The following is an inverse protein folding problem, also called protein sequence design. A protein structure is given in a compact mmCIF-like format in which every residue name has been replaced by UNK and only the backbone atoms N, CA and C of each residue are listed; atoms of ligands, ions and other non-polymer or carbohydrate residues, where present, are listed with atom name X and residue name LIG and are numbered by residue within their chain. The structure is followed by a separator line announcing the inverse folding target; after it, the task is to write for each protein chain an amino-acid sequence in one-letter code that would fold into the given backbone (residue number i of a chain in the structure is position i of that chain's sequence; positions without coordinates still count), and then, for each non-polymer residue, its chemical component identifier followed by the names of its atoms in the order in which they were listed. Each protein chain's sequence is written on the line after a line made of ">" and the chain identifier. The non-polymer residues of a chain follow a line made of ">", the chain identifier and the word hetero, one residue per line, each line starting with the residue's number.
data_IF_828565837315
#
_entry.id   IF_828565837315
#
_cell.length_a   1.000
_cell.length_b   1.000
_cell.length_c   1.000
_cell.angle_alpha   90.00
_cell.angle_beta   90.00
_cell.angle_gamma   90.00
#
_symmetry.space_group_name_H-M   'P 1'
#
loop_
_entity.id
_entity.type
_entity.pdbx_description
1 polymer ?
#
# COMPACT_ATOMS: atom_id res chain seq x y z
N UNK A 1 18.50 7.90 -15.91
CA UNK A 1 17.63 7.02 -16.25
C UNK A 1 18.20 5.73 -16.90
N UNK A 2 17.28 4.87 -15.89
CA UNK A 2 17.88 2.96 -15.79
C UNK A 2 17.10 2.82 -17.09
N UNK A 3 17.77 1.25 -17.78
CA UNK A 3 16.99 0.05 -18.25
C UNK A 3 16.42 -0.36 -17.21
N UNK A 4 15.14 -0.55 -17.39
CA UNK A 4 13.99 -1.13 -16.15
C UNK A 4 13.70 -2.45 -17.07
N UNK A 5 14.26 -3.97 -16.37
CA UNK A 5 13.80 -5.41 -16.93
C UNK A 5 12.73 -5.92 -15.47
N UNK A 6 11.16 -5.71 -16.15
CA UNK A 6 10.54 -5.98 -15.92
C UNK A 6 9.82 -7.58 -16.16
N UNK A 7 9.13 -7.84 -14.86
CA UNK A 7 8.26 -9.05 -15.33
C UNK A 7 8.84 -10.41 -15.87
N UNK A 8 9.79 -10.59 -15.40
CA UNK A 8 10.67 -12.12 -15.81
C UNK A 8 9.78 -13.19 -15.11
N UNK A 9 9.13 -13.58 -16.27
CA UNK A 9 8.65 -15.43 -16.13
C UNK A 9 9.24 -16.20 -15.32
N UNK A 10 9.27 -16.38 -14.41
CA UNK A 10 9.86 -17.93 -13.19
C UNK A 10 10.50 -18.56 -14.29
N UNK A 11 9.37 -19.33 -14.67
CA UNK A 11 9.77 -20.84 -16.02
C UNK A 11 10.52 -20.40 -17.05
N UNK A 12 11.16 -18.85 -17.50
CA UNK A 12 11.85 -17.89 -18.30
C UNK A 12 13.44 -18.04 -17.34
N UNK A 13 12.98 -17.96 -16.54
CA UNK A 13 14.35 -17.85 -15.05
C UNK A 13 15.53 -18.91 -15.46
N UNK A 14 16.81 -18.74 -16.31
CA UNK A 14 17.61 -19.99 -16.22
C UNK A 14 17.55 -20.70 -15.09
N UNK A 15 17.16 -22.13 -15.20
CA UNK A 15 16.89 -23.22 -14.45
C UNK A 15 18.18 -23.57 -13.93
N UNK A 16 19.11 -23.43 -15.04
CA UNK A 16 20.60 -24.40 -14.16
C UNK A 16 22.28 -23.94 -15.40
N UNK A 17 21.83 -22.96 -16.24
CA UNK A 17 22.97 -22.72 -17.10
C UNK A 17 23.47 -21.19 -17.02
N UNK A 18 24.81 -20.80 -16.77
CA UNK A 18 25.19 -19.62 -16.62
C UNK A 18 25.28 -19.33 -18.17
N UNK A 19 25.00 -19.58 -19.21
CA UNK A 19 25.02 -18.84 -20.27
C UNK A 19 24.05 -18.23 -20.95
N UNK A 20 22.87 -18.40 -19.91
CA UNK A 20 21.07 -17.50 -20.40
C UNK A 20 21.37 -16.36 -19.25
N UNK A 21 22.09 -16.41 -17.76
CA UNK A 21 22.42 -15.01 -17.08
C UNK A 21 23.57 -14.14 -17.76
N UNK A 22 24.47 -15.24 -18.72
CA UNK A 22 25.44 -13.72 -19.07
C UNK A 22 24.97 -13.57 -20.21
N UNK A 23 24.06 -14.16 -21.71
CA UNK A 23 23.05 -13.34 -22.35
C UNK A 23 22.61 -12.06 -22.06
N UNK A 24 21.77 -12.61 -20.90
CA UNK A 24 20.85 -11.22 -20.25
C UNK A 24 21.60 -10.34 -19.89
N UNK A 25 23.10 -10.57 -19.29
CA UNK A 25 23.95 -9.08 -18.90
C UNK A 25 24.78 -8.88 -20.23
N UNK A 26 24.99 -9.15 -21.05
CA UNK A 26 25.44 -8.84 -22.36
C UNK A 26 24.77 -8.00 -23.31
N UNK A 27 23.41 -8.88 -23.28
CA UNK A 27 22.46 -7.61 -24.15
C UNK A 27 21.93 -6.39 -22.97
N UNK A 28 21.71 -6.30 -21.97
CA UNK A 28 21.34 -5.22 -20.93
C UNK A 28 22.41 -4.63 -21.02
N UNK A 29 24.17 -4.78 -20.98
CA UNK A 29 25.00 -4.00 -21.04
C UNK A 29 25.08 -3.01 -22.58
N UNK A 30 24.67 -3.73 -23.64
CA UNK A 30 24.48 -3.38 -25.33
C UNK A 30 23.54 -2.45 -25.17
N UNK A 31 22.35 -3.08 -24.80
CA UNK A 31 21.60 -2.00 -24.53
C UNK A 31 21.60 -0.63 -23.67
N UNK A 32 22.24 -1.02 -22.75
CA UNK A 32 22.51 0.73 -22.03
C UNK A 32 23.57 1.51 -22.49
N UNK A 33 24.30 0.62 -23.15
CA UNK A 33 25.66 1.52 -24.43
C UNK A 33 24.82 2.34 -25.55
N UNK A 34 24.18 1.84 -26.25
CA UNK A 34 22.94 1.74 -27.15
C UNK A 34 22.42 3.37 -26.72
N UNK A 35 21.65 3.06 -25.78
CA UNK A 35 20.93 4.04 -25.32
C UNK A 35 21.56 5.42 -24.24
N UNK A 36 23.13 5.07 -24.29
CA UNK A 36 23.81 6.10 -22.93
C UNK A 36 22.82 6.08 -21.87
N UNK A 37 22.14 4.82 -20.73
CA UNK A 37 21.14 4.87 -20.18
C UNK A 37 22.51 4.84 -18.86
N UNK A 38 21.76 5.23 -17.62
CA UNK A 38 22.67 5.75 -16.22
C UNK A 38 22.67 4.00 -15.41
N UNK A 39 21.91 3.20 -16.34
CA UNK A 39 22.06 1.86 -15.47
C UNK A 39 20.71 0.72 -15.73
N UNK A 40 20.42 0.17 -14.66
CA UNK A 40 19.64 -1.12 -14.82
C UNK A 40 18.70 -0.97 -13.38
N UNK A 41 17.80 -1.47 -13.53
CA UNK A 41 16.40 -1.85 -12.73
C UNK A 41 16.24 -3.53 -12.65
N UNK A 42 15.95 -4.46 -12.00
CA UNK A 42 15.70 -5.72 -12.30
C UNK A 42 15.11 -5.88 -10.88
N UNK A 43 13.79 -6.27 -11.79
CA UNK A 43 12.21 -6.69 -11.29
C UNK A 43 12.82 -8.33 -10.54
N UNK A 44 12.75 -8.14 -9.01
CA UNK A 44 13.11 -9.73 -8.82
C UNK A 44 11.39 -10.44 -8.81
N UNK A 45 11.70 -12.10 -9.03
CA UNK A 45 10.33 -12.48 -9.45
C UNK A 45 9.76 -12.79 -8.08
N UNK A 46 9.90 -12.31 -7.06
CA UNK A 46 8.86 -12.66 -5.90
C UNK A 46 7.55 -11.93 -5.88
N UNK A 47 7.29 -11.01 -6.19
CA UNK A 47 5.58 -10.54 -5.57
C UNK A 47 4.56 -11.27 -6.58
N UNK A 48 4.58 -11.01 -7.84
CA UNK A 48 4.20 -11.16 -9.14
C UNK A 48 4.08 -12.72 -9.16
N UNK A 49 5.42 -13.26 -8.96
CA UNK A 49 5.13 -15.23 -9.70
C UNK A 49 4.59 -15.64 -7.97
N UNK A 50 5.08 -15.45 -7.15
CA UNK A 50 3.89 -16.47 -5.93
C UNK A 50 2.63 -16.55 -5.65
N UNK A 51 2.04 -15.29 -6.42
CA UNK A 51 0.37 -15.28 -6.54
C UNK A 51 -0.61 -15.54 -6.79
N UNK A 52 0.46 -15.96 -8.34
CA UNK A 52 -0.13 -16.77 -9.36
C UNK A 52 -0.06 -18.46 -9.38
N UNK A 53 0.01 -18.23 -8.43
CA UNK A 53 -0.44 -20.42 -8.15
C UNK A 53 -1.79 -20.68 -8.28
N UNK A 54 -2.33 -20.43 -9.57
CA UNK A 54 -2.81 -21.10 -10.20
C UNK A 54 -3.15 -22.54 -10.62
N UNK A 55 -3.52 -23.17 -9.76
CA UNK A 55 -3.77 -24.76 -9.95
C UNK A 55 -4.29 -25.38 -11.19
N UNK A 56 -3.50 -24.74 -12.29
CA UNK A 56 -4.47 -25.21 -13.88
C UNK A 56 -4.18 -26.42 -14.06
N UNK A 57 -4.68 -27.87 -14.38
CA UNK A 57 -4.50 -28.93 -14.67
C UNK A 57 -3.93 -29.20 -15.65
N UNK A 58 -2.86 -28.41 -16.57
CA UNK A 58 -2.27 -28.81 -17.92
C UNK A 58 -0.94 -29.93 -17.03
N UNK A 59 -0.35 -30.21 -18.42
CA UNK A 59 1.07 -31.37 -17.97
C UNK A 59 1.85 -30.45 -17.24
N UNK A 60 2.16 -29.22 -16.92
CA UNK A 60 3.35 -28.62 -16.15
C UNK A 60 2.09 -28.05 -14.90
N UNK A 61 1.32 -28.80 -13.92
CA UNK A 61 0.79 -28.19 -12.71
C UNK A 61 1.62 -27.14 -12.01
N UNK A 62 2.67 -26.87 -12.29
CA UNK A 62 3.49 -26.01 -11.38
C UNK A 62 3.89 -24.64 -12.04
N UNK A 63 3.06 -23.87 -11.86
CA UNK A 63 3.39 -22.35 -11.76
C UNK A 63 4.50 -22.19 -11.27
N UNK A 64 6.05 -21.69 -11.85
CA UNK A 64 6.97 -21.66 -10.86
C UNK A 64 6.73 -20.82 -9.87
N UNK A 65 7.09 -20.58 -8.59
CA UNK A 65 7.47 -20.48 -7.15
C UNK A 65 8.52 -20.32 -7.30
N UNK A 66 9.23 -18.75 -7.04
CA UNK A 66 10.20 -18.42 -6.83
C UNK A 66 10.87 -19.27 -5.83
N UNK A 67 11.65 -20.27 -5.98
CA UNK A 67 12.10 -21.15 -4.48
C UNK A 67 13.32 -20.35 -4.19
N UNK A 68 13.61 -20.41 -2.87
CA UNK A 68 14.76 -19.06 -1.98
C UNK A 68 15.66 -20.17 -1.80
N UNK A 69 16.05 -21.60 -2.59
CA UNK A 69 17.09 -22.40 -2.86
C UNK A 69 17.65 -21.48 -4.21
N UNK A 70 17.16 -20.60 -4.74
CA UNK A 70 17.28 -19.65 -5.97
C UNK A 70 18.07 -18.38 -5.58
N UNK A 71 18.31 -18.13 -4.48
CA UNK A 71 18.48 -17.16 -4.25
C UNK A 71 20.27 -16.49 -4.05
N UNK A 72 21.05 -17.83 -3.95
CA UNK A 72 22.06 -17.93 -3.95
C UNK A 72 22.71 -17.35 -5.42
N UNK A 73 22.08 -18.41 -6.37
CA UNK A 73 22.21 -17.80 -7.97
C UNK A 73 21.40 -16.88 -8.66
N UNK A 74 20.82 -16.52 -8.03
CA UNK A 74 19.94 -14.52 -8.31
C UNK A 74 21.55 -14.16 -7.68
N UNK A 75 22.14 -13.64 -6.66
CA UNK A 75 22.57 -12.90 -6.06
C UNK A 75 23.96 -13.21 -6.83
N UNK A 76 24.65 -14.44 -7.22
CA UNK A 76 25.88 -14.50 -7.85
C UNK A 76 25.75 -13.50 -9.34
N UNK A 77 24.51 -14.42 -9.92
CA UNK A 77 24.23 -13.07 -11.06
C UNK A 77 24.21 -11.25 -11.06
N UNK A 78 23.42 -10.95 -9.63
CA UNK A 78 23.66 -9.65 -9.15
C UNK A 78 25.07 -9.00 -9.51
N UNK A 79 26.04 -10.02 -8.63
CA UNK A 79 27.37 -9.71 -8.26
C UNK A 79 28.11 -9.61 -9.62
N UNK A 80 28.03 -10.90 -10.75
CA UNK A 80 28.55 -10.59 -12.08
C UNK A 80 28.22 -9.38 -13.07
N UNK A 81 26.17 -9.25 -12.89
CA UNK A 81 26.21 -8.04 -13.68
C UNK A 81 26.80 -6.55 -13.05
N UNK A 82 26.88 -6.61 -11.81
CA UNK A 82 27.72 -5.15 -10.93
C UNK A 82 28.86 -4.86 -11.56
N UNK A 83 29.61 -5.99 -11.30
CA UNK A 83 30.89 -6.03 -12.43
C UNK A 83 31.23 -5.48 -13.78
N UNK A 84 30.24 -6.27 -14.92
CA UNK A 84 29.83 -6.07 -16.45
C UNK A 84 29.51 -4.46 -15.83
N UNK A 85 28.82 -3.63 -15.58
CA UNK A 85 28.27 -2.18 -15.55
C UNK A 85 29.14 -1.41 -15.29
N UNK A 86 30.52 -1.53 -14.52
CA UNK A 86 31.73 -0.28 -14.63
C UNK A 86 31.09 0.49 -14.04
N UNK A 87 30.52 0.26 -12.84
CA UNK A 87 30.20 1.72 -12.02
C UNK A 87 28.94 2.56 -12.38
N UNK A 88 28.44 2.15 -13.26
CA UNK A 88 26.79 2.29 -13.70
C UNK A 88 25.47 1.88 -12.65
N UNK A 89 24.74 2.60 -12.24
CA UNK A 89 23.17 2.06 -10.77
C UNK A 89 22.95 1.00 -11.43
N UNK A 90 23.19 -0.08 -10.28
CA UNK A 90 22.55 -1.50 -10.09
C UNK A 90 21.05 -1.03 -9.09
N UNK A 91 19.80 -1.19 -9.61
CA UNK A 91 18.66 -0.71 -8.71
C UNK A 91 18.05 -2.41 -8.93
N UNK A 92 17.63 -2.73 -7.61
CA UNK A 92 16.66 -4.35 -7.70
C UNK A 92 15.05 -3.39 -6.58
N UNK A 93 14.13 -3.88 -8.16
CA UNK A 93 12.57 -3.60 -7.26
C UNK A 93 12.42 -5.26 -7.05
N UNK A 94 11.39 -5.33 -6.13
CA UNK A 94 11.33 -6.53 -4.72
C UNK A 94 9.66 -6.23 -4.62
N UNK A 95 9.53 -7.33 -4.54
CA UNK A 95 8.29 -7.14 -2.84
C UNK A 95 8.63 -7.06 -1.54
N UNK A 96 7.89 -7.87 -0.54
CA UNK A 96 8.08 -8.26 0.67
C UNK A 96 8.96 -8.97 0.93
N UNK A 97 9.21 -10.19 -0.35
CA UNK A 97 9.85 -11.32 0.34
C UNK A 97 11.36 -11.23 -0.13
N UNK A 98 12.42 -11.09 1.45
CA UNK A 98 13.40 -10.81 1.38
C UNK A 98 14.64 -11.30 1.18
N UNK A 99 15.70 -11.21 0.68
CA UNK A 99 16.71 -11.64 0.13
C UNK A 99 18.07 -11.28 0.87
N UNK A 100 19.06 -11.56 1.86
CA UNK A 100 19.70 -11.37 1.82
C UNK A 100 21.20 -10.98 1.27
N UNK A 101 22.13 -10.63 2.36
CA UNK A 101 23.66 -9.87 1.14
C UNK A 101 23.81 -9.02 0.24
N UNK A 102 22.72 -8.15 -0.26
CA UNK A 102 22.75 -7.18 -0.97
C UNK A 102 23.31 -6.03 -1.02
N UNK A 103 23.33 -5.65 -0.21
CA UNK A 103 23.48 -4.36 0.51
C UNK A 103 24.95 -4.00 -0.13
N UNK A 104 25.75 -4.87 -0.13
CA UNK A 104 27.15 -4.16 -1.28
C UNK A 104 27.01 -4.66 -2.89
N UNK A 105 25.93 -5.26 -2.93
CA UNK A 105 25.90 -5.34 -4.31
C UNK A 105 24.74 -4.85 -5.39
N UNK A 106 24.10 -3.81 -4.86
CA UNK A 106 23.07 -2.88 -5.17
C UNK A 106 23.21 -1.38 -4.83
N UNK A 107 23.06 -0.44 -5.45
CA UNK A 107 22.95 0.88 -5.53
C UNK A 107 21.46 1.40 -4.37
N UNK A 108 20.46 0.57 -5.44
CA UNK A 108 19.09 1.21 -4.30
C UNK A 108 18.35 -0.05 -4.11
N UNK A 109 17.25 -1.00 -3.81
CA UNK A 109 16.28 -1.31 -3.47
C UNK A 109 15.00 -1.00 -3.35
N UNK A 110 14.00 -0.88 -4.35
CA UNK A 110 12.86 -0.27 -4.77
C UNK A 110 12.03 -1.36 -3.83
N UNK A 111 11.24 -1.13 -3.59
CA UNK A 111 10.32 -1.79 -2.63
C UNK A 111 8.76 -1.80 -3.40
N UNK A 112 8.30 -2.40 -3.77
CA UNK A 112 6.51 -2.36 -4.24
C UNK A 112 6.47 -2.95 -3.16
N UNK A 113 5.56 -1.86 -2.60
CA UNK A 113 4.41 -2.45 -1.55
C UNK A 113 2.70 -1.82 -2.04
N UNK A 114 2.66 -1.75 -3.43
CA UNK A 114 0.89 -1.18 -3.72
C UNK A 114 0.88 -2.58 -4.31
N UNK A 115 -0.52 -2.23 -4.96
CA UNK A 115 -1.25 -3.71 -6.16
C UNK A 115 -1.46 -4.87 -4.84
N UNK A 116 -1.31 -4.38 -3.24
CA UNK A 116 -2.08 -5.51 -2.25
C UNK A 116 -2.94 -6.15 -2.17
N UNK A 117 -4.65 -5.17 -2.57
CA UNK A 117 -5.46 -5.67 -3.36
C UNK A 117 -5.71 -6.62 -4.78
N UNK A 118 -4.76 -6.38 -5.42
CA UNK A 118 -4.31 -7.07 -6.57
C UNK A 118 -4.20 -8.04 -6.48
N UNK A 119 -3.36 -8.52 -4.80
CA UNK A 119 -2.64 -9.61 -5.26
C UNK A 119 -3.48 -10.39 -3.80
N UNK A 120 -4.07 -10.07 -3.14
CA UNK A 120 -4.34 -10.73 -2.00
C UNK A 120 -5.94 -10.87 -2.23
N UNK A 121 -6.74 -10.39 -3.13
CA UNK A 121 -8.47 -10.68 -3.89
C UNK A 121 -7.96 -11.85 -4.22
N UNK A 122 -7.14 -12.44 -5.41
CA UNK A 122 -6.45 -12.81 -6.01
C UNK A 122 -6.82 -15.06 -4.70
N UNK A 123 -6.18 -14.48 -3.61
CA UNK A 123 -5.80 -16.07 -2.78
C UNK A 123 -7.10 -16.14 -2.34
N UNK A 124 -7.52 -17.54 -2.77
CA UNK A 124 -8.29 -18.37 -2.50
C UNK A 124 -8.85 -18.44 -1.28
N UNK A 125 -10.13 -17.78 -0.57
CA UNK A 125 -10.22 -18.73 0.71
C UNK A 125 -10.61 -20.06 0.84
N UNK A 126 -10.14 -20.59 1.80
CA UNK A 126 -10.55 -22.23 2.19
C UNK A 126 -12.40 -22.25 1.78
N UNK A 127 -12.98 -21.10 2.04
CA UNK A 127 -14.52 -21.53 1.70
C UNK A 127 -14.91 -21.03 0.45
N UNK A 128 -13.91 -20.46 -0.38
CA UNK A 128 -14.21 -20.78 -1.86
C UNK A 128 -14.97 -18.61 -2.00
N UNK A 129 -14.58 -17.77 -0.90
CA UNK A 129 -14.99 -16.20 -0.80
C UNK A 129 -13.87 -15.85 -1.14
N UNK A 130 -13.69 -14.64 -1.72
CA UNK A 130 -12.29 -13.51 -2.03
C UNK A 130 -12.74 -12.09 -0.68
N UNK A 131 -11.59 -11.95 -0.96
CA UNK A 131 -11.55 -10.51 0.13
C UNK A 131 -11.45 -9.35 -0.36
N UNK A 132 -12.06 -7.98 0.30
CA UNK A 132 -11.46 -6.73 -0.79
C UNK A 132 -9.91 -6.46 0.15
N UNK A 133 -8.88 -5.78 -0.80
CA UNK A 133 -7.84 -5.20 0.52
C UNK A 133 -7.67 -4.03 0.08
N UNK A 134 -7.47 -3.11 1.07
CA UNK A 134 -6.36 -1.76 0.89
C UNK A 134 -5.56 -2.34 -0.55
N UNK A 135 -5.40 -1.55 -1.07
CA UNK A 135 -4.46 -1.29 -2.25
C UNK A 135 -2.68 -1.46 -1.55
N UNK A 136 -2.55 -0.09 -1.33
CA UNK A 136 -1.57 -0.35 -1.04
C UNK A 136 -0.96 0.54 0.95
N UNK A 137 -1.63 -0.66 1.84
CA UNK A 137 -1.46 -0.33 2.88
C UNK A 137 -0.49 0.18 3.96
N UNK A 138 -0.28 1.29 4.75
CA UNK A 138 0.99 1.49 5.45
C UNK A 138 1.40 0.27 6.33
N UNK A 139 0.77 -0.24 6.99
CA UNK A 139 1.47 -1.36 7.74
C UNK A 139 2.12 -2.54 6.80
N UNK A 140 1.32 -3.07 5.44
CA UNK A 140 2.48 -3.32 4.91
C UNK A 140 3.57 -2.50 4.03
N UNK A 141 3.47 -1.06 3.81
CA UNK A 141 4.39 -0.18 4.01
C UNK A 141 5.51 -0.53 4.77
N UNK A 142 5.06 0.09 6.06
CA UNK A 142 6.30 -0.20 7.50
C UNK A 142 6.59 -1.59 7.13
N UNK A 143 6.06 -2.79 6.98
CA UNK A 143 6.57 -3.79 7.71
C UNK A 143 7.56 -4.07 6.57
N UNK A 144 7.09 -3.95 5.20
CA UNK A 144 7.86 -4.26 4.11
C UNK A 144 9.86 -3.50 4.11
N UNK A 145 9.34 -2.29 4.71
CA UNK A 145 11.05 -1.43 5.21
C UNK A 145 11.45 -2.10 6.39
N UNK A 146 10.60 -2.51 7.46
CA UNK A 146 11.56 -3.20 8.61
C UNK A 146 11.81 -4.69 8.03
N UNK A 147 11.14 -5.43 7.39
CA UNK A 147 11.92 -6.70 6.83
C UNK A 147 13.17 -7.02 6.13
N UNK A 148 13.14 -5.70 5.20
CA UNK A 148 14.46 -5.70 4.10
C UNK A 148 15.25 -4.93 5.19
N UNK A 149 15.44 -3.69 5.94
CA UNK A 149 16.06 -2.74 6.48
C UNK A 149 17.34 -3.87 7.36
N UNK A 150 16.17 -4.81 8.17
CA UNK A 150 16.64 -5.14 9.33
C UNK A 150 16.61 -7.06 8.90
N UNK A 151 16.12 -7.87 8.29
CA UNK A 151 16.55 -9.23 7.57
C UNK A 151 17.37 -8.72 6.81
N UNK A 152 17.25 -8.52 5.47
CA UNK A 152 17.89 -7.88 4.00
C UNK A 152 19.29 -7.39 4.13
N UNK A 153 19.31 -6.36 5.82
CA UNK A 153 20.25 -6.08 5.84
C UNK A 153 20.92 -4.67 5.13
N UNK A 154 19.68 -4.07 4.74
CA UNK A 154 20.05 -2.96 3.61
C UNK A 154 19.85 -1.44 4.43
N UNK A 155 21.09 -0.77 3.76
CA UNK A 155 21.10 0.72 4.76
C UNK A 155 19.76 1.27 3.60
N UNK A 156 19.06 1.69 5.25
CA UNK A 156 18.17 2.45 4.90
C UNK A 156 17.88 3.99 3.54
N UNK A 157 18.97 4.52 3.78
CA UNK A 157 19.41 5.44 2.17
C UNK A 157 19.49 4.49 0.94
N UNK A 158 19.70 3.52 1.02
CA UNK A 158 19.52 2.66 -0.31
C UNK A 158 18.19 2.22 -0.12
N UNK A 159 17.19 2.23 0.58
CA UNK A 159 15.71 1.74 0.36
C UNK A 159 15.05 2.80 -0.62
N UNK A 160 14.46 2.55 -1.33
CA UNK A 160 13.17 3.79 -1.78
C UNK A 160 11.79 2.84 -1.92
N UNK A 161 11.28 2.91 -1.23
CA UNK A 161 9.67 3.36 -1.13
C UNK A 161 8.38 3.34 -1.95
N UNK A 162 7.98 1.91 -2.64
CA UNK A 162 7.24 2.13 -4.05
C UNK A 162 5.41 2.97 -3.15
N UNK A 163 4.91 3.68 -4.24
CA UNK A 163 3.38 4.25 -3.88
C UNK A 163 2.84 4.35 -5.51
N UNK A 164 1.57 3.75 -5.64
CA UNK A 164 0.69 3.67 -7.04
C UNK A 164 -0.12 4.51 -7.49
N UNK A 165 -0.44 5.35 -8.36
CA UNK A 165 -1.20 6.43 -8.72
C UNK A 165 -2.21 5.88 -9.65
N UNK A 166 -1.91 4.14 -9.63
CA UNK A 166 -3.27 3.55 -10.87
C UNK A 166 -4.16 2.73 -9.84
N UNK A 167 -4.16 2.71 -8.77
CA UNK A 167 -5.43 2.58 -7.98
C UNK A 167 -6.05 1.62 -8.70
N UNK A 168 -6.81 0.26 -7.48
CA UNK A 168 -7.17 -0.97 -8.13
C UNK A 168 -8.77 -0.17 -7.64
N UNK A 169 -9.56 -0.33 -8.89
CA UNK A 169 -11.00 -0.58 -8.84
C UNK A 169 -12.18 -1.99 -8.97
N UNK A 170 -12.86 -2.04 -8.13
CA UNK A 170 -13.44 -3.80 -7.77
C UNK A 170 -14.93 -3.27 -7.50
N UNK A 171 -15.77 -4.27 -8.04
CA UNK A 171 -17.22 -4.41 -8.03
C UNK A 171 -16.97 -5.48 -6.56
N UNK A 172 -17.84 -4.96 -5.47
CA UNK A 172 -18.09 -5.86 -4.53
C UNK A 172 -19.76 -5.66 -3.48
N UNK A 173 -19.98 -7.27 -3.66
CA UNK A 173 -21.35 -7.23 -3.22
C UNK A 173 -21.24 -6.99 -1.77
N UNK A 174 -21.30 -6.31 -1.14
CA UNK A 174 -20.94 -6.20 0.39
C UNK A 174 -21.00 -5.06 0.86
N UNK A 175 -22.21 -4.71 1.28
CA UNK A 175 -22.64 -3.22 2.07
C UNK A 175 -21.51 -2.86 3.14
N UNK A 176 -20.88 -3.73 4.29
CA UNK A 176 -20.36 -3.50 4.57
C UNK A 176 -18.69 -2.64 4.49
N UNK A 177 -18.36 -2.65 3.22
CA UNK A 177 -17.47 -1.99 2.23
C UNK A 177 -17.94 -0.30 2.79
N UNK A 178 -18.88 -0.04 2.84
CA UNK A 178 -19.31 1.22 3.43
C UNK A 178 -18.36 1.30 4.79
N UNK A 179 -18.00 0.91 5.68
CA UNK A 179 -17.72 0.90 6.85
C UNK A 179 -15.93 0.49 7.00
N UNK A 180 -15.59 -0.54 6.20
CA UNK A 180 -14.38 -1.07 6.27
C UNK A 180 -13.98 -1.57 4.73
N UNK A 181 -12.57 -1.44 4.60
CA UNK A 181 -11.94 -2.15 2.87
C UNK A 181 -11.74 -3.00 3.12
N UNK A 182 -12.12 -4.12 3.87
CA UNK A 182 -11.64 -5.54 4.07
C UNK A 182 -12.86 -6.38 4.35
N UNK A 183 -13.56 -7.24 3.34
CA UNK A 183 -14.80 -7.41 3.08
C UNK A 183 -14.97 -8.49 2.74
N UNK A 184 -15.52 -9.80 3.23
CA UNK A 184 -15.31 -11.13 2.23
C UNK A 184 -16.71 -11.32 1.59
N UNK A 185 -17.11 -11.43 -0.15
CA UNK A 185 -17.61 -11.92 -0.71
C UNK A 185 -17.47 -13.34 -1.79
N UNK A 186 -18.90 -13.52 -2.22
CA UNK A 186 -19.02 -15.08 -2.97
C UNK A 186 -18.46 -14.32 -4.45
N UNK A 187 -17.66 -15.68 -4.64
CA UNK A 187 -16.78 -15.93 -6.27
C UNK A 187 -18.41 -15.43 -7.30
N UNK A 188 -19.11 -15.99 -6.48
CA UNK A 188 -20.43 -15.55 -7.78
C UNK A 188 -20.41 -14.38 -8.48
N UNK A 189 -20.56 -13.59 -7.26
CA UNK A 189 -20.67 -11.95 -7.77
C UNK A 189 -19.74 -11.29 -8.27
N UNK A 190 -18.85 -12.02 -8.61
CA UNK A 190 -17.23 -10.95 -9.80
C UNK A 190 -17.59 -11.24 -11.04
N UNK A 191 -18.81 -11.38 -11.66
CA UNK A 191 -19.18 -11.56 -12.92
C UNK A 191 -20.13 -10.28 -13.74
N UNK A 192 -19.69 -9.10 -12.71
CA UNK A 192 -20.17 -8.01 -12.88
C UNK A 192 -19.24 -7.30 -14.58
N UNK A 193 -20.09 -7.32 -15.25
CA UNK A 193 -19.87 -6.56 -16.66
C UNK A 193 -19.66 -5.18 -16.76
N UNK A 194 -18.13 -4.35 -16.03
CA UNK A 194 -17.77 -3.21 -16.98
C UNK A 194 -17.91 -2.44 -17.32
N UNK A 195 -18.01 -3.32 -18.92
CA UNK A 195 -18.85 -2.84 -19.76
C UNK A 195 -20.34 -1.60 -20.05
N UNK A 196 -20.86 -2.09 -18.88
CA UNK A 196 -22.13 -1.48 -18.54
C UNK A 196 -22.04 -0.34 -18.03
N UNK A 197 -20.95 0.11 -17.14
CA UNK A 197 -20.36 1.47 -16.31
C UNK A 197 -20.52 2.53 -17.89
N UNK A 198 -20.76 3.70 -17.53
CA UNK A 198 -20.97 4.85 -18.29
C UNK A 198 -19.70 5.29 -17.63
N UNK A 199 -18.17 4.69 -16.85
CA UNK A 199 -17.44 5.25 -16.71
C UNK A 199 -15.62 4.45 -17.19
N UNK A 200 -16.28 3.55 -18.03
CA UNK A 200 -15.34 2.47 -18.68
C UNK A 200 -14.39 2.94 -19.15
N UNK A 201 -14.60 3.88 -19.98
CA UNK A 201 -13.65 4.22 -20.99
C UNK A 201 -12.26 5.09 -19.46
N UNK A 202 -12.36 5.22 -18.63
CA UNK A 202 -11.89 6.11 -17.48
C UNK A 202 -10.98 4.75 -16.92
N UNK A 203 -11.06 3.52 -17.29
CA UNK A 203 -10.62 2.14 -16.84
C UNK A 203 -9.66 2.18 -17.47
N UNK A 204 -8.23 1.28 -17.01
CA UNK A 204 -7.59 0.74 -17.68
C UNK A 204 -7.49 -0.92 -16.88
N UNK A 205 -7.57 -1.91 -18.33
CA UNK A 205 -8.02 -3.07 -17.64
C UNK A 205 -6.40 -3.81 -17.25
N UNK A 206 -6.33 -4.20 -16.18
CA UNK A 206 -5.39 -5.01 -15.22
C UNK A 206 -4.90 -6.41 -16.30
N UNK A 207 -4.18 -6.64 -17.07
CA UNK A 207 -4.01 -7.71 -18.07
C UNK A 207 -2.54 -8.67 -17.67
N UNK A 208 -2.85 -9.72 -18.14
CA UNK A 208 -1.98 -10.28 -18.00
C UNK A 208 -0.99 -10.73 -16.28
N UNK A 209 -2.08 -10.44 -15.13
CA UNK A 209 -1.16 -10.70 -13.86
C UNK A 209 -0.71 -11.78 -13.06
N UNK A 210 -1.77 -12.87 -13.80
CA UNK A 210 -1.79 -13.78 -13.48
C UNK A 210 -2.63 -15.01 -14.56
N UNK A 211 -1.99 -16.02 -15.08
CA UNK A 211 -3.05 -16.79 -16.13
C UNK A 211 -4.36 -17.82 -15.32
N UNK A 212 -5.07 -17.08 -15.55
CA UNK A 212 -6.54 -17.56 -14.24
C UNK A 212 -7.12 -16.62 -13.60
N UNK A 213 -6.98 -16.14 -12.78
CA UNK A 213 -7.77 -14.77 -12.90
C UNK A 213 -9.05 -14.75 -13.14
N UNK A 214 -10.27 -15.06 -12.41
CA UNK A 214 -11.29 -15.01 -13.15
C UNK A 214 -11.96 -13.67 -13.15
N UNK A 215 -11.02 -12.89 -12.79
CA UNK A 215 -11.71 -11.09 -11.88
C UNK A 215 -11.50 -9.85 -13.43
N UNK A 216 -12.29 -9.28 -13.38
CA UNK A 216 -12.11 -8.20 -14.49
C UNK A 216 -11.54 -7.46 -13.55
N UNK A 217 -10.02 -7.06 -13.28
CA UNK A 217 -9.30 -6.07 -12.61
C UNK A 217 -9.28 -5.10 -13.67
N UNK A 218 -9.51 -3.73 -12.80
CA UNK A 218 -9.10 -2.48 -13.23
C UNK A 218 -8.19 -1.61 -13.22
N UNK A 219 -7.11 -0.58 -13.30
CA UNK A 219 -6.79 0.81 -12.74
C UNK A 219 -7.36 1.79 -12.83
N UNK A 220 -7.79 2.54 -12.04
CA UNK A 220 -8.35 3.96 -12.43
C UNK A 220 -7.21 4.79 -11.91
N UNK A 221 -6.31 5.31 -13.17
CA UNK A 221 -5.77 6.32 -12.72
C UNK A 221 -5.97 6.91 -12.22
N UNK A 222 -5.31 8.41 -11.18
CA UNK A 222 -5.33 9.16 -10.00
C UNK A 222 -5.94 10.81 -11.02
N UNK A 223 -5.87 10.94 -12.21
CA UNK A 223 -5.86 11.98 -12.91
C UNK A 223 -7.64 11.63 -13.30
N UNK A 224 -7.79 10.29 -13.55
CA UNK A 224 -9.43 10.50 -14.10
C UNK A 224 -10.08 10.12 -12.82
N UNK A 225 -9.51 9.58 -11.97
CA UNK A 225 -10.33 9.20 -10.63
C UNK A 225 -10.41 10.77 -10.00
N UNK A 226 -9.55 11.16 -9.45
CA UNK A 226 -9.29 12.42 -8.87
C UNK A 226 -10.45 13.88 -9.52
N UNK A 227 -10.47 13.53 -10.89
CA UNK A 227 -11.04 14.87 -11.84
C UNK A 227 -12.26 14.06 -11.89
N UNK A 228 -13.12 12.88 -11.40
CA UNK A 228 -14.42 12.51 -11.22
C UNK A 228 -15.08 12.70 -10.10
N UNK A 229 -14.40 11.83 -8.86
CA UNK A 229 -14.80 11.74 -7.76
C UNK A 229 -14.26 12.25 -6.83
N UNK A 230 -13.26 13.20 -6.95
CA UNK A 230 -12.89 14.04 -5.18
C UNK A 230 -12.96 15.31 -5.66
N UNK A 231 -13.00 16.03 -4.67
CA UNK A 231 -13.56 18.08 -4.73
C UNK A 231 -12.14 18.22 -4.89
N UNK A 232 -11.84 19.34 -6.13
CA UNK A 232 -10.39 19.69 -6.05
C UNK A 232 -10.53 20.85 -5.04
N UNK A 233 -11.03 21.68 -4.49
CA UNK A 233 -11.53 22.90 -4.01
C UNK A 233 -10.72 22.24 -2.77
N UNK A 234 -11.30 21.08 -2.32
CA UNK A 234 -10.38 20.96 -0.57
C UNK A 234 -9.28 19.47 -0.60
N UNK A 235 -9.03 20.33 -2.18
CA UNK A 235 -7.63 19.66 -2.38
C UNK A 235 -7.54 17.98 -1.80
N UNK A 236 -8.50 17.51 -2.76
CA UNK A 236 -8.78 16.72 -3.42
C UNK A 236 -9.49 15.12 -1.68
N UNK A 237 -9.00 16.18 -0.91
CA UNK A 237 -9.35 15.33 0.63
C UNK A 237 -10.86 14.89 0.61
N UNK A 238 -12.00 15.74 0.00
CA UNK A 238 -13.38 15.55 0.39
C UNK A 238 -14.07 14.56 -1.47
N UNK A 239 -14.89 14.73 -1.30
CA UNK A 239 -16.07 13.88 -2.55
C UNK A 239 -16.51 14.82 -3.57
N UNK A 240 -16.61 15.15 -4.88
CA UNK A 240 -16.86 15.90 -5.31
C UNK A 240 -18.71 15.49 -5.36
N UNK A 241 -19.82 16.09 -4.46
CA UNK A 241 -20.71 16.36 -4.51
C UNK A 241 -21.95 16.24 -6.07
N UNK A 242 -21.21 16.62 -7.39
CA UNK A 242 -21.51 16.78 -8.46
C UNK A 242 -21.42 16.13 -9.06
N UNK A 243 -20.47 14.90 -8.99
CA UNK A 243 -19.97 13.89 -9.81
C UNK A 243 -20.36 12.24 -9.20
N UNK A 244 -21.71 11.35 -9.41
CA UNK A 244 -21.58 10.16 -9.15
C UNK A 244 -21.80 10.12 -7.45
N UNK A 245 -22.57 9.21 -7.02
CA UNK A 245 -22.98 9.31 -5.76
C UNK A 245 -21.71 8.44 -4.89
N UNK A 246 -20.57 9.11 -5.12
CA UNK A 246 -19.37 8.46 -4.47
C UNK A 246 -19.09 8.92 -3.00
N UNK A 247 -18.45 7.98 -2.04
CA UNK A 247 -18.25 8.39 -0.25
C UNK A 247 -16.72 7.92 -0.39
N UNK A 248 -16.34 9.03 -0.07
CA UNK A 248 -14.59 9.08 0.60
C UNK A 248 -14.89 8.33 2.04
N UNK A 249 -13.94 7.71 2.47
CA UNK A 249 -13.64 6.87 3.70
C UNK A 249 -12.37 6.87 3.48
N UNK A 250 -11.66 7.45 4.95
CA UNK A 250 -10.20 7.24 5.17
C UNK A 250 -10.07 6.81 6.55
N UNK A 251 -10.04 5.97 7.03
CA UNK A 251 -10.26 5.73 8.46
C UNK A 251 -8.85 5.26 9.11
N UNK A 252 -7.83 5.90 9.97
CA UNK A 252 -6.60 5.65 10.73
C UNK A 252 -7.08 4.27 11.65
N UNK A 253 -8.11 4.26 11.83
CA UNK A 253 -8.59 3.05 13.41
C UNK A 253 -8.11 1.56 12.70
N UNK A 254 -8.35 1.55 11.10
CA UNK A 254 -8.29 -0.14 10.61
C UNK A 254 -6.51 0.15 10.33
N UNK A 255 -5.60 0.77 10.61
CA UNK A 255 -4.49 0.61 10.31
C UNK A 255 -3.93 0.65 9.05
N UNK A 256 -4.63 0.55 8.11
CA UNK A 256 -4.23 1.13 6.41
C UNK A 256 -3.83 2.18 6.38
N UNK A 257 -4.16 3.58 6.77
CA UNK A 257 -3.34 4.60 6.32
C UNK A 257 -4.03 4.90 4.82
N UNK A 258 -4.91 3.84 4.14
CA UNK A 258 -5.29 3.88 2.66
C UNK A 258 -6.89 4.64 2.55
N UNK A 259 -6.73 6.02 1.48
CA UNK A 259 -8.51 6.14 1.12
C UNK A 259 -8.65 5.27 0.47
N UNK A 260 -10.41 4.79 0.68
CA UNK A 260 -11.26 4.35 -0.48
C UNK A 260 -12.41 5.33 -1.20
N UNK A 261 -13.08 4.68 -1.80
CA UNK A 261 -14.00 5.59 -2.38
C UNK A 261 -14.90 4.39 -2.65
N UNK A 262 -16.27 4.45 -2.74
CA UNK A 262 -16.82 3.56 -3.34
C UNK A 262 -18.78 3.94 -3.43
N UNK A 263 -19.41 4.08 -4.52
CA UNK A 263 -20.52 4.37 -5.15
C UNK A 263 -21.34 2.96 -5.44
N UNK A 264 -22.91 3.56 -5.50
CA UNK A 264 -24.00 2.69 -5.12
C UNK A 264 -24.40 2.78 -6.75
N UNK A 265 -23.52 2.40 -7.82
CA UNK A 265 -24.34 2.34 -9.07
C UNK A 265 -25.67 2.50 -9.03
N UNK A 266 -26.42 3.07 -9.63
CA UNK A 266 -27.81 2.84 -10.10
C UNK A 266 -28.48 1.28 -10.75
N UNK A 267 -28.01 0.35 -10.24
CA UNK A 267 -28.53 -0.97 -10.80
C UNK A 267 -29.28 -1.96 -10.58
N UNK A 268 -30.46 -2.14 -10.75
CA UNK A 268 -31.36 -2.95 -10.32
C UNK A 268 -30.82 -4.26 -9.62
N UNK A 269 -29.78 -4.67 -8.85
CA UNK A 269 -28.70 -5.57 -8.61
C UNK A 269 -28.58 -4.91 -6.78
N UNK A 270 -29.78 -5.17 -5.82
CA UNK A 270 -29.00 -4.57 -4.72
C UNK A 270 -27.70 -5.46 -4.21
N UNK A 271 -27.20 -4.07 -3.27
CA UNK A 271 -25.68 -4.28 -2.56
C UNK A 271 -24.21 -4.58 -3.55
N UNK A 272 -24.39 -4.13 -4.63
CA UNK A 272 -22.85 -3.77 -5.61
C UNK A 272 -22.63 -2.50 -5.14
N UNK A 273 -21.32 -2.70 -4.93
CA UNK A 273 -20.85 -1.47 -4.64
C UNK A 273 -19.43 -1.27 -5.72
N UNK A 274 -19.59 0.12 -6.70
CA UNK A 274 -17.82 0.44 -7.31
C UNK A 274 -17.01 0.43 -5.81
N UNK A 275 -15.84 -0.17 -5.61
CA UNK A 275 -14.92 0.17 -4.41
C UNK A 275 -13.43 0.31 -5.38
N UNK A 276 -12.73 1.55 -4.89
CA UNK A 276 -11.42 2.14 -4.94
C UNK A 276 -10.92 2.06 -3.98
N UNK A 277 -9.74 1.94 -4.16
CA UNK A 277 -8.53 1.60 -2.90
C UNK A 277 -7.22 1.98 -4.00
N UNK A 278 -6.87 3.77 -3.38
CA UNK A 278 -6.51 4.37 -4.09
C UNK A 278 -5.56 5.14 -2.81
N UNK A 279 -4.20 6.26 -3.76
CA UNK A 279 -3.33 6.72 -2.82
C UNK A 279 -4.13 8.41 -3.00
N UNK A 280 -3.51 9.28 -1.94
CA UNK A 280 -4.28 10.95 -2.11
C UNK A 280 -3.06 11.51 -1.06
N UNK A 281 -3.34 12.44 -0.92
CA UNK A 281 -2.79 13.54 -0.03
C UNK A 281 -2.52 12.96 1.66
N UNK A 282 -3.63 12.67 1.69
CA UNK A 282 -3.63 11.87 3.08
C UNK A 282 -2.76 10.84 3.49
N UNK A 283 -2.86 9.36 2.63
CA UNK A 283 -1.72 8.41 2.67
C UNK A 283 -0.77 8.97 2.52
N UNK A 284 -0.58 9.34 1.48
CA UNK A 284 1.11 9.85 0.93
C UNK A 284 1.62 10.51 2.14
N UNK A 285 1.09 11.31 2.92
CA UNK A 285 1.53 12.36 4.11
C UNK A 285 2.19 11.46 5.20
N UNK A 286 1.21 9.98 5.26
CA UNK A 286 1.69 8.93 6.25
C UNK A 286 3.10 8.50 5.85
N UNK A 287 3.38 7.85 4.54
CA UNK A 287 4.32 7.03 3.74
C UNK A 287 5.70 8.16 3.89
N UNK A 288 5.25 9.48 3.69
CA UNK A 288 6.36 10.44 3.88
C UNK A 288 6.50 10.60 5.22
N UNK A 289 6.10 11.04 5.88
CA UNK A 289 6.70 10.98 7.43
C UNK A 289 7.46 9.85 7.82
N UNK A 290 6.83 8.79 7.78
CA UNK A 290 7.58 7.28 7.99
C UNK A 290 9.09 7.33 7.03
N UNK A 291 8.95 7.43 5.86
CA UNK A 291 10.04 7.95 5.16
C UNK A 291 11.51 8.59 5.54
N UNK A 292 10.48 9.91 6.10
CA UNK A 292 11.71 10.85 7.03
C UNK A 292 11.69 10.57 7.85
N UNK A 293 11.15 10.06 8.93
CA UNK A 293 11.15 9.40 9.95
C UNK A 293 12.61 8.35 10.26
N UNK A 294 12.65 7.75 9.38
CA UNK A 294 13.34 6.76 8.71
C UNK A 294 14.18 6.29 7.97
N UNK A 295 14.87 7.79 8.24
CA UNK A 295 16.07 8.39 7.15
C UNK A 295 16.00 7.46 5.69
N UNK A 296 14.61 6.76 5.27
CA UNK A 296 14.31 6.13 3.38
C UNK A 296 15.54 6.55 2.41
N UNK A 297 16.26 6.21 1.73
CA UNK A 297 16.84 7.08 0.15
C UNK A 297 15.72 7.22 -0.12
N UNK A 298 14.23 7.42 -0.55
CA UNK A 298 13.52 8.09 -1.31
C UNK A 298 12.20 7.19 -1.66
N UNK A 299 11.41 7.67 -2.13
CA UNK A 299 10.22 7.07 -2.66
C UNK A 299 10.15 6.87 -4.80
N UNK A 300 9.42 5.80 -4.97
CA UNK A 300 8.93 5.24 -6.00
C UNK A 300 7.69 5.40 -6.44
N UNK A 301 7.12 5.99 -7.95
CA UNK A 301 6.14 6.06 -8.11
C UNK A 301 6.17 5.21 -9.37
N UNK A 302 4.55 4.17 -9.33
CA UNK A 302 3.90 3.45 -10.38
C UNK A 302 2.50 3.98 -10.44
N UNK A 303 2.46 4.47 -11.51
CA UNK A 303 3.56 5.00 -12.91
C UNK A 303 3.11 6.98 -13.01
N UNK A 304 4.01 7.91 -12.85
CA UNK A 304 4.13 9.33 -13.51
C UNK A 304 2.86 9.26 -14.43
N UNK A 305 2.47 8.96 -14.86
CA UNK A 305 1.57 8.74 -15.82
C UNK A 305 0.07 9.53 -15.99
N UNK A 306 0.12 8.47 -14.53
CA UNK A 306 -1.59 8.46 -13.59
C UNK A 306 -2.07 9.89 -12.94
N UNK A 307 -0.52 10.67 -12.81
CA UNK A 307 -0.95 11.59 -11.96
C UNK A 307 -1.48 12.72 -13.20
N UNK A 308 -2.05 13.97 -12.08
CA UNK A 308 -3.25 15.04 -13.14
C UNK A 308 -2.76 15.96 -13.40
N UNK A 309 -2.90 16.40 -15.11
CA UNK A 309 -2.50 17.62 -15.14
C UNK A 309 -1.63 18.65 -14.39
N UNK A 310 -1.74 18.98 -13.56
CA UNK A 310 -1.32 19.46 -12.66
C UNK A 310 0.12 18.87 -11.86
N UNK A 311 0.41 17.47 -11.65
CA UNK A 311 0.88 17.09 -11.05
C UNK A 311 0.99 16.98 -9.96
N UNK A 312 -0.54 17.01 -8.99
CA UNK A 312 -0.40 17.53 -7.85
C UNK A 312 -0.25 16.38 -6.84
N UNK A 313 0.04 14.90 -6.90
CA UNK A 313 0.19 13.98 -6.43
C UNK A 313 1.67 14.06 -6.11
N UNK A 314 2.80 13.96 -7.25
CA UNK A 314 4.17 14.09 -7.66
C UNK A 314 4.67 15.58 -7.22
N UNK A 315 4.15 16.35 -7.24
CA UNK A 315 4.28 18.22 -6.62
C UNK A 315 3.77 18.03 -5.11
N UNK A 316 3.18 17.08 -4.41
CA UNK A 316 2.90 16.84 -2.82
C UNK A 316 4.14 16.16 -2.16
N UNK A 317 5.14 14.84 -3.56
CA UNK A 317 6.63 14.09 -2.64
C UNK A 317 7.16 14.85 -3.04
N UNK A 318 7.63 15.81 -3.88
CA UNK A 318 8.84 16.41 -3.64
C UNK A 318 9.75 17.14 -2.82
N UNK A 319 9.18 17.59 -1.84
CA UNK A 319 9.82 18.30 -0.09
C UNK A 319 10.59 17.08 0.27
N UNK A 320 10.72 15.59 0.10
CA UNK A 320 11.80 14.72 0.53
C UNK A 320 12.99 14.69 0.72
N UNK A 321 13.67 16.28 -0.56
CA UNK A 321 14.78 16.20 -0.75
C UNK A 321 15.20 17.42 0.70
N UNK A 322 15.24 16.58 1.62
CA UNK A 322 16.20 17.83 2.39
C UNK A 322 15.17 19.00 3.39
N UNK A 323 13.69 18.86 2.89
CA UNK A 323 12.92 20.11 3.46
C UNK A 323 12.05 19.46 4.75
N UNK A 324 11.24 20.14 5.26
CA UNK A 324 10.05 19.32 6.53
C UNK A 324 8.95 19.32 5.67
N UNK A 325 8.56 18.06 5.50
CA UNK A 325 7.06 17.66 4.89
C UNK A 325 6.42 18.86 5.78
N UNK A 326 5.22 19.74 4.16
CA UNK A 326 4.54 20.45 4.74
C UNK A 326 3.28 20.13 5.54
N UNK A 327 3.69 21.25 6.71
CA UNK A 327 2.51 20.94 8.06
C UNK A 327 1.42 21.71 7.57
N UNK A 328 0.45 21.39 6.83
CA UNK A 328 -0.92 21.81 6.41
C UNK A 328 -1.46 22.36 7.34
N UNK A 329 -0.83 23.38 8.40
CA UNK A 329 -1.37 24.37 9.84
C UNK A 329 -2.04 25.32 8.60
N UNK A 330 -3.25 25.82 8.83
CA UNK A 330 -3.97 26.77 7.85
C UNK A 330 -3.67 28.07 8.51
N UNK A 331 -2.56 28.86 7.92
CA UNK A 331 -2.69 30.37 7.90
C UNK A 331 -2.87 31.06 6.34
N UNK A 332 -4.16 31.59 6.67
CA UNK A 332 -4.67 32.24 5.39
C UNK A 332 -3.46 33.40 4.97
N UNK A 333 -3.07 33.44 3.55
CA UNK A 333 -2.36 34.72 3.28
C UNK A 333 -3.22 36.03 3.39
N UNK A 334 -2.46 36.97 4.38
CA UNK A 334 -2.71 37.70 4.91
C UNK A 334 -2.07 38.69 3.62
N UNK A 335 -3.05 39.55 3.34
CA UNK A 335 -2.61 40.55 2.33
C UNK A 335 -1.38 41.73 2.93
N UNK A 336 -0.11 41.43 1.81
CA UNK A 336 1.16 42.74 2.29
C UNK A 336 0.82 43.25 0.71
N UNK A 337 0.47 44.41 0.56
CA UNK A 337 0.53 45.02 -0.24
C UNK A 337 2.00 46.16 -0.32
N UNK A 338 2.74 45.72 -1.68
CA UNK A 338 3.42 46.71 -2.52
C UNK A 338 4.29 47.78 -1.64
N UNK A 339 5.32 47.68 -1.58
CA UNK A 339 6.54 48.57 -1.32
C UNK A 339 7.98 48.63 -1.65
N UNK A 340 7.92 49.16 -2.70
CA UNK A 340 9.33 49.36 -3.63
C UNK A 340 10.43 50.25 -3.09
N UNK A 341 11.32 49.23 -2.74
CA UNK A 341 13.09 49.77 -2.75
C UNK A 341 13.86 48.93 -2.40
N UNK A 342 14.97 48.91 -3.53
CA UNK A 342 16.30 48.43 -3.14
C UNK A 342 17.27 49.65 -3.36
N UNK A 343 18.43 49.57 -2.97
CA UNK A 343 19.47 48.42 -2.45
C UNK A 343 20.34 48.21 -1.64
N UNK A 344 21.21 47.80 -0.90
CA UNK A 344 22.66 47.82 -0.68
C UNK A 344 23.16 46.49 -0.04
N UNK A 345 24.25 45.88 -0.95
CA UNK A 345 25.05 44.87 -0.62
C UNK A 345 25.80 45.41 0.25
N UNK A 346 26.53 44.75 1.97
CA UNK A 346 27.33 44.94 2.69
C UNK A 346 28.18 43.64 3.18
N UNK A 347 28.88 43.43 3.11
CA UNK A 347 29.85 41.79 3.42
C UNK A 347 29.95 42.40 5.00
N UNK A 348 29.41 41.03 5.79
CA UNK A 348 30.50 40.99 7.02
C UNK A 348 30.48 39.54 7.69
N UNK A 349 31.77 38.99 8.16
CA UNK A 349 32.02 38.08 8.64
C UNK A 349 31.57 37.91 9.96
N UNK A 350 30.68 37.10 11.10
CA UNK A 350 31.79 36.29 12.00
C UNK A 350 30.21 36.82 13.04
N UNK A 351 29.50 35.91 13.56
CA UNK A 351 29.54 35.70 15.42
C UNK A 351 28.26 34.79 14.92
N UNK A 352 29.02 33.48 15.53
CA UNK A 352 27.79 32.02 16.03
C UNK A 352 27.60 33.01 17.11
N UNK A 353 26.22 32.83 17.13
CA UNK A 353 25.08 32.79 18.30
C UNK A 353 25.16 31.48 19.25
N UNK A 354 26.11 31.88 20.54
CA UNK A 354 25.81 31.16 21.32
C UNK A 354 24.35 30.96 22.20
N UNK A 355 23.63 30.68 21.71
CA UNK A 355 22.01 30.71 22.09
C UNK A 355 21.00 29.35 21.89
N UNK A 356 21.35 28.76 21.08
CA UNK A 356 20.98 27.03 20.63
C UNK A 356 21.19 26.19 21.80
N UNK A 357 22.37 26.13 22.36
CA UNK A 357 22.75 24.99 23.19
C UNK A 357 21.82 24.81 24.31
N UNK A 358 21.94 25.91 25.21
CA UNK A 358 21.05 25.68 26.52
C UNK A 358 19.98 25.32 26.48
N UNK A 359 19.00 25.31 24.97
CA UNK A 359 17.79 24.55 25.00
C UNK A 359 17.23 23.59 25.14
N UNK A 360 18.20 22.53 24.54
CA UNK A 360 18.10 21.36 23.99
C UNK A 360 18.46 20.56 25.35
N UNK A 361 19.15 21.25 26.31
CA UNK A 361 19.54 20.19 27.65
C UNK A 361 18.56 20.73 28.74
N UNK A 362 17.80 21.61 28.83
CA UNK A 362 16.98 22.09 29.68
C UNK A 362 15.52 20.84 29.38
N UNK A 363 15.07 20.74 27.83
CA UNK A 363 14.14 19.82 27.33
C UNK A 363 14.22 18.48 28.02
N UNK A 364 15.20 18.07 27.09
CA UNK A 364 15.44 16.42 27.36
C UNK A 364 15.76 16.41 28.97
N UNK A 365 16.28 17.34 29.83
CA UNK A 365 16.10 17.15 31.64
C UNK A 365 14.55 16.79 31.73
N UNK A 366 13.82 17.97 31.23
CA UNK A 366 11.87 18.11 31.70
C UNK A 366 11.55 16.47 31.01
N UNK A 367 12.02 15.84 29.48
CA UNK A 367 11.55 15.00 29.15
C UNK A 367 11.87 13.70 29.54
N UNK A 368 12.87 13.81 30.38
CA UNK A 368 13.36 12.34 31.49
C UNK A 368 12.28 12.79 32.42
N UNK A 369 12.49 13.36 33.04
CA UNK A 369 11.63 13.83 34.29
C UNK A 369 10.46 13.27 34.43
N UNK A 370 9.74 13.62 33.58
CA UNK A 370 8.22 13.30 32.78
C UNK A 370 7.61 11.97 32.78
N UNK A 371 8.51 11.29 31.94
CA UNK A 371 9.05 9.85 31.65
C UNK A 371 9.12 9.29 32.93
N UNK A 372 9.93 9.37 33.93
CA UNK A 372 10.00 8.87 35.36
C UNK A 372 9.03 8.78 35.92
N UNK A 373 8.21 10.26 36.35
CA UNK A 373 7.07 10.00 37.21
C UNK A 373 5.96 9.42 35.85
N UNK A 374 5.65 8.72 35.00
CA UNK A 374 4.41 7.98 34.12
C UNK A 374 4.64 6.65 34.30
N UNK A 375 6.64 6.21 34.12
CA UNK A 375 6.95 4.95 34.67
C UNK A 375 6.83 4.73 36.60
N UNK A 376 6.53 5.78 37.11
CA UNK A 376 5.89 5.69 38.95
C UNK A 376 4.69 5.10 38.82
N UNK A 377 3.58 5.96 37.50
CA UNK A 377 2.38 6.04 37.89
C UNK A 377 1.79 4.57 37.31
N UNK A 378 2.75 3.86 36.15
CA UNK A 378 2.64 3.01 35.98
C UNK A 378 2.89 1.77 36.68
N UNK A 379 3.91 1.90 37.54
CA UNK A 379 4.25 0.74 38.44
C UNK A 379 3.46 0.63 39.40
N UNK A 380 2.82 2.05 39.72
CA UNK A 380 1.79 2.26 41.32
C UNK A 380 0.92 1.29 40.62
N UNK A 381 -0.16 1.87 39.49
CA UNK A 381 -1.44 1.15 39.01
C UNK A 381 -1.17 -0.37 39.14
N UNK A 382 0.23 -1.08 38.16
CA UNK A 382 0.04 -2.71 37.97
C UNK A 382 0.00 -3.23 40.06
N UNK A 383 0.66 -2.58 40.54
CA UNK A 383 0.88 -3.43 42.35
C UNK A 383 -0.88 -2.86 42.83
N UNK A 384 -1.45 -2.17 42.49
CA UNK A 384 -3.00 -2.59 43.34
C UNK A 384 -3.89 -3.41 42.03
N UNK A 385 -3.00 -3.74 40.58
CA UNK A 385 -3.90 -4.79 40.31
C UNK A 385 -3.70 -6.11 40.78
N UNK A 386 -2.05 -6.39 41.20
CA UNK A 386 -1.80 -7.23 41.91
C UNK A 386 -2.46 -7.73 42.86
N UNK A 387 -2.66 -6.33 43.99
CA UNK A 387 -3.21 -6.80 45.27
C UNK A 387 -4.81 -7.45 45.17
N UNK A 388 -5.37 -6.96 44.10
CA UNK A 388 -6.76 -7.41 43.92
C UNK A 388 -7.01 -8.71 43.37
N UNK A 389 -6.16 -8.88 42.45
CA UNK A 389 -6.27 -10.45 42.05
C UNK A 389 -5.54 -11.55 43.48
N UNK A 390 -4.75 -10.98 44.27
CA UNK A 390 -4.76 -12.08 45.64
C UNK A 390 -5.43 -12.19 46.75
N UNK A 391 -6.67 -11.28 46.46
CA UNK A 391 -8.18 -11.71 47.77
C UNK A 391 -9.27 -10.97 47.46
N UNK A 392 -9.83 -12.54 46.27
CA UNK A 392 -11.13 -12.43 45.78
C UNK A 392 -12.13 -12.59 46.72
N UNK A 393 -11.43 -12.68 48.27
CA UNK A 393 -12.79 -13.53 49.33
C UNK A 393 -13.23 -12.32 50.13
N UNK A 394 -14.59 -10.94 49.11
CA UNK A 394 -15.11 -10.74 50.31
C UNK A 394 -16.67 -9.86 49.83
N UNK A 395 -17.60 -10.44 48.81
CA UNK A 395 -18.39 -9.40 48.72
C UNK A 395 -19.73 -10.79 48.23
N UNK A 396 -20.26 -10.84 49.92
CA UNK A 396 -21.21 -11.90 49.60
C UNK A 396 -22.73 -10.75 49.53
N UNK A 397 -23.57 -11.98 48.57
CA UNK A 397 -25.03 -12.32 48.59
C UNK A 397 -25.64 -11.16 48.84
N UNK A 398 -26.18 -10.81 47.40
CA UNK A 398 -27.76 -10.49 47.41
C UNK A 398 -28.72 -11.02 46.39
N UNK A 399 -29.32 -11.86 46.86
CA UNK A 399 -30.44 -12.94 46.09
C UNK A 399 -31.54 -12.02 46.14
N UNK A 400 -32.01 -11.82 44.51
CA UNK A 400 -33.34 -11.13 44.41
C UNK A 400 -34.01 -12.07 42.82
N UNK A 401 -34.75 -13.08 42.77
CA UNK A 401 -35.66 -13.51 42.22
C UNK A 401 -36.54 -12.84 41.52
N UNK A 402 -36.82 -13.02 40.48
CA UNK A 402 -37.90 -12.87 39.25
C UNK A 402 -37.46 -13.42 38.55
N UNK A 403 -38.48 -14.55 38.03
CA UNK A 403 -38.98 -15.16 37.35
C UNK A 403 -40.05 -14.50 36.35
N UNK A 404 -40.34 -14.46 35.13
CA UNK A 404 -41.63 -13.69 34.24
C UNK A 404 -41.34 -14.88 32.84
N UNK A 405 -42.46 -16.03 32.90
CA UNK A 405 -42.27 -16.88 31.87
C UNK A 405 -43.89 -15.91 31.21
N UNK A 406 -43.60 -15.85 29.86
CA UNK A 406 -44.71 -15.62 28.59
C UNK A 406 -44.26 -16.89 28.00
N UNK A 407 -44.77 -18.04 28.06
CA UNK A 407 -45.85 -18.92 27.03
C UNK A 407 -46.61 -17.91 25.96
N UNK A 408 -46.16 -18.31 24.44
CA UNK A 408 -47.36 -18.18 23.72
C UNK A 408 -46.60 -19.58 22.84
N UNK A 409 -47.74 -20.56 22.72
CA UNK A 409 -48.22 -21.43 21.71
C UNK A 409 -49.39 -21.20 21.03
N UNK A 410 -50.00 -21.64 20.15
CA UNK A 410 -49.54 -22.99 18.94
C UNK A 410 -50.42 -22.28 17.49
N UNK A 411 -50.22 -23.39 16.46
CA UNK A 411 -51.23 -23.54 15.48
C UNK A 411 -51.17 -22.98 14.06
N UNK A 412 -51.43 -23.08 13.09
CA UNK A 412 -51.75 -24.17 12.77
C UNK A 412 -50.90 -24.50 11.08
N UNK A 413 -50.80 -25.85 10.96
CA UNK A 413 -50.27 -26.22 9.46
C UNK A 413 -51.57 -25.96 8.19
N UNK A 414 -50.97 -26.19 6.74
CA UNK A 414 -51.68 -27.15 5.76
C UNK A 414 -51.87 -26.24 4.82
N UNK A 415 -51.63 -26.46 3.57
CA UNK A 415 -50.98 -27.91 2.67
C UNK A 415 -51.08 -27.02 1.06
N UNK A 416 -50.63 -27.96 0.39
CA UNK A 416 -50.19 -28.69 -1.17
C UNK A 416 -50.70 -28.11 -2.02
N UNK A 417 -49.52 -28.74 -3.14
CA UNK A 417 -49.75 -28.92 -4.18
C UNK A 417 -49.22 -28.40 -5.75
N UNK A 418 -47.99 -28.94 -6.19
CA UNK A 418 -48.02 -29.87 -6.65
C UNK A 418 -48.49 -30.30 -8.40
N UNK A 419 -47.75 -30.49 -9.31
CA UNK A 419 -47.64 -30.77 -11.16
C UNK A 419 -46.94 -29.43 -11.81
N UNK A 420 -46.42 -29.83 -12.80
CA UNK A 420 -45.62 -31.03 -13.36
C UNK A 420 -45.17 -30.21 -14.92
N UNK A 421 -43.90 -31.10 -14.64
CA UNK A 421 -43.08 -30.95 -16.37
C UNK A 421 -44.00 -31.97 -17.37
N UNK A 422 -43.66 -31.88 -18.49
CA UNK A 422 -42.89 -32.18 -19.17
C UNK A 422 -42.16 -31.49 -20.50
N UNK A 423 -41.25 -32.02 -21.04
CA UNK A 423 -40.56 -31.84 -22.59
C UNK A 423 -41.26 -31.58 -23.45
N UNK A 424 -40.89 -30.43 -24.61
CA UNK A 424 -40.30 -31.07 -26.16
C UNK A 424 -39.11 -30.38 -25.80
#
# INVERSE_FOLDING_TARGET
>A
ILLSIRNYNVEQWPQDDDVDYQRIIDESITTIKEYNLDGIDIEYPGMRGSLCKVPNPGPNPNGFIWDKSNDDKFINFLITLREALNGKTLMLTVGRDVIGNLNDVIDYLNIETYHNSLYQNLKKSNNGNYKSHPNSPLDVYIKAYEDWNYYGRIDSKKIIMGVDFGNTIQMIPNENIRQVQTVEFPKSAVLFDFNKLKLIDQFQPIRDFCSGADSNLYSWPWRELSYTALNKSERFCSINTNFLNWTRKFEEKDNSGTPWLYSVPDLSVPFNHLYVSYEDISSLRSKLEFAVTNSIGGMSISDVSYDDINNNLLNFMQPIRGKAVPTTGGSSPSNEGNGKSAPKVSDNVGKIKKGIITGSIVGSILGLFLLAICAYWYRQKSLHKYEAEINPESTSNRVVSSTTVIQITTDDSSNINELASPEI
#
